data_IF_552620727608
#
_entry.id   IF_552620727608
#
_cell.length_a   1.000
_cell.length_b   1.000
_cell.length_c   1.000
_cell.angle_alpha   90.00
_cell.angle_beta   90.00
_cell.angle_gamma   90.00
#
_symmetry.space_group_name_H-M   'P 1'
#
loop_
_entity.id
_entity.type
_entity.pdbx_description
1 polymer ?
#
# COMPACT_ATOMS: atom_id res chain seq x y z
N UNK A 1 19.20 26.18 -25.12
CA UNK A 1 18.33 25.69 -26.11
C UNK A 1 17.90 24.37 -25.80
N UNK A 2 19.14 23.52 -26.01
CA UNK A 2 19.15 22.08 -25.46
C UNK A 2 18.98 21.27 -24.71
N UNK A 3 19.17 21.66 -22.92
CA UNK A 3 18.47 21.38 -22.15
C UNK A 3 17.31 21.44 -21.82
N UNK A 4 16.47 22.74 -22.28
CA UNK A 4 15.45 23.05 -22.35
C UNK A 4 14.64 21.74 -23.21
N UNK A 5 14.85 21.32 -24.09
CA UNK A 5 14.40 20.24 -25.33
C UNK A 5 14.33 19.11 -24.53
N UNK A 6 15.33 18.64 -24.19
CA UNK A 6 15.95 17.68 -22.87
C UNK A 6 14.76 17.50 -21.89
N UNK A 7 14.57 18.59 -20.86
CA UNK A 7 13.54 18.40 -19.97
C UNK A 7 12.43 18.47 -20.15
N UNK A 8 11.57 19.25 -21.69
CA UNK A 8 10.65 18.97 -21.96
C UNK A 8 10.31 17.38 -22.55
N UNK A 9 11.32 16.58 -23.36
CA UNK A 9 10.95 15.37 -23.58
C UNK A 9 11.15 14.55 -22.51
N UNK A 10 11.53 14.77 -21.74
CA UNK A 10 12.08 13.90 -20.30
C UNK A 10 10.41 14.15 -19.07
N UNK A 11 9.89 15.32 -19.70
CA UNK A 11 8.66 15.43 -18.94
C UNK A 11 7.25 15.04 -19.87
N UNK A 12 7.12 14.89 -20.94
CA UNK A 12 6.69 13.84 -22.23
C UNK A 12 6.55 12.94 -22.07
N UNK A 13 7.66 11.98 -22.10
CA UNK A 13 7.91 10.50 -21.66
C UNK A 13 7.43 10.53 -20.16
N UNK A 14 7.41 10.66 -19.43
CA UNK A 14 7.21 10.88 -18.17
C UNK A 14 5.29 10.72 -18.09
N UNK A 15 4.81 11.81 -18.64
CA UNK A 15 3.50 12.00 -18.51
C UNK A 15 2.93 11.06 -19.74
N UNK A 16 3.46 11.23 -21.03
CA UNK A 16 2.28 10.29 -22.01
C UNK A 16 2.83 8.74 -22.04
N UNK A 17 4.07 8.14 -21.61
CA UNK A 17 4.67 6.85 -21.69
C UNK A 17 4.45 6.18 -20.44
N UNK A 18 5.52 6.78 -19.40
CA UNK A 18 5.60 5.59 -17.92
C UNK A 18 4.71 6.11 -17.12
N UNK A 19 4.06 6.84 -16.83
CA UNK A 19 2.36 7.21 -16.31
C UNK A 19 1.32 6.27 -16.36
N UNK A 20 1.38 5.42 -18.13
CA UNK A 20 0.78 4.58 -18.52
C UNK A 20 1.35 3.23 -18.72
N UNK A 21 2.70 3.18 -18.29
CA UNK A 21 3.38 2.00 -18.72
C UNK A 21 3.37 0.86 -17.25
N UNK A 22 2.13 0.23 -16.84
CA UNK A 22 1.66 -0.42 -15.80
C UNK A 22 2.38 -1.99 -15.54
N UNK A 23 2.80 -2.22 -14.34
CA UNK A 23 3.31 -3.14 -14.43
C UNK A 23 3.16 -4.28 -13.12
N UNK A 24 3.31 -5.18 -12.94
CA UNK A 24 2.69 -6.36 -12.22
C UNK A 24 4.31 -6.70 -11.64
N UNK A 25 4.57 -6.61 -10.15
CA UNK A 25 6.27 -6.96 -9.44
C UNK A 25 5.38 -7.94 -8.69
N UNK A 26 6.29 -9.34 -8.56
CA UNK A 26 6.09 -10.36 -7.75
C UNK A 26 7.21 -9.94 -6.31
N UNK A 27 6.76 -10.62 -5.17
CA UNK A 27 7.71 -10.59 -4.05
C UNK A 27 7.42 -11.64 -3.05
N UNK A 28 8.22 -12.21 -2.08
CA UNK A 28 8.30 -12.99 -1.74
C UNK A 28 8.32 -12.75 0.12
N UNK A 29 7.85 -13.18 0.80
CA UNK A 29 7.65 -12.77 2.15
C UNK A 29 7.69 -13.87 3.08
N UNK A 30 9.00 -14.54 3.98
CA UNK A 30 8.56 -16.06 4.30
C UNK A 30 8.20 -15.41 6.05
N UNK A 31 7.04 -15.20 6.46
CA UNK A 31 6.24 -14.77 7.48
C UNK A 31 5.54 -15.81 7.89
N UNK A 32 4.78 -16.98 6.96
CA UNK A 32 3.90 -17.66 7.24
C UNK A 32 4.78 -18.84 8.79
N UNK A 33 3.98 -19.83 9.30
CA UNK A 33 4.38 -20.44 10.64
C UNK A 33 5.03 -21.74 9.50
N UNK A 34 6.29 -22.29 9.95
CA UNK A 34 6.92 -23.60 9.14
C UNK A 34 5.81 -24.67 8.72
N UNK A 35 5.98 -25.47 7.34
CA UNK A 35 4.94 -26.23 7.06
C UNK A 35 3.04 -25.13 6.58
N UNK A 36 3.25 -23.86 6.62
CA UNK A 36 2.13 -24.12 5.80
C UNK A 36 1.87 -23.44 4.34
N UNK A 37 0.88 -23.90 3.73
CA UNK A 37 1.23 -23.26 2.48
C UNK A 37 1.40 -21.94 1.91
N UNK A 38 1.68 -21.66 0.71
CA UNK A 38 2.04 -20.49 0.34
C UNK A 38 0.36 -19.34 0.20
N UNK A 39 0.60 -18.35 0.58
CA UNK A 39 -0.69 -17.56 0.47
C UNK A 39 -0.25 -16.26 -0.54
N UNK A 40 -1.21 -15.80 -1.60
CA UNK A 40 -1.00 -14.88 -2.68
C UNK A 40 -1.62 -13.76 -2.22
N UNK A 41 -1.04 -12.72 -1.95
CA UNK A 41 -2.05 -11.27 -1.68
C UNK A 41 -1.44 -10.25 -2.87
N UNK A 42 -3.01 -9.76 -3.71
CA UNK A 42 -2.34 -8.55 -4.60
C UNK A 42 -2.61 -7.97 -3.99
N UNK A 43 -1.54 -7.08 -3.84
CA UNK A 43 -1.48 -5.65 -3.28
C UNK A 43 -1.74 -4.44 -4.53
N UNK A 44 -2.58 -4.08 -4.01
CA UNK A 44 -3.15 -2.69 -5.41
C UNK A 44 -2.88 -1.40 -4.11
N UNK A 45 -2.96 -0.22 -4.58
CA UNK A 45 -2.80 1.25 -3.58
C UNK A 45 -2.79 2.04 -5.04
N UNK A 46 -3.13 3.31 -4.39
CA UNK A 46 -2.92 5.07 -5.30
C UNK A 46 -3.82 4.87 -6.01
N UNK A 47 -4.87 3.74 -6.77
CA UNK A 47 -5.35 4.13 -7.67
C UNK A 47 -5.81 5.26 -8.51
N UNK A 48 -6.15 5.89 -7.57
CA UNK A 48 -6.70 7.54 -7.80
C UNK A 48 -7.38 7.93 -9.50
N UNK A 49 -8.40 7.30 -9.30
CA UNK A 49 -9.20 6.42 -10.56
C UNK A 49 -9.86 8.01 -10.76
N UNK A 50 -10.15 8.42 -12.12
CA UNK A 50 -10.62 9.84 -12.98
C UNK A 50 -11.47 8.83 -13.68
N UNK A 51 -12.53 9.67 -14.78
CA UNK A 51 -12.98 9.27 -15.68
C UNK A 51 -12.12 9.40 -17.15
N UNK A 52 -12.02 8.26 -18.00
CA UNK A 52 -11.24 8.45 -19.24
C UNK A 52 -9.89 7.56 -19.13
N UNK A 53 -9.48 6.64 -18.22
CA UNK A 53 -8.44 5.65 -17.54
C UNK A 53 -8.39 4.31 -17.97
N UNK A 54 -8.69 4.07 -19.11
CA UNK A 54 -9.70 2.98 -20.11
C UNK A 54 -8.09 2.08 -19.96
N UNK A 55 -6.47 2.29 -20.24
CA UNK A 55 -5.63 1.40 -20.07
C UNK A 55 -5.22 1.25 -18.23
N UNK A 56 -5.72 1.76 -17.25
CA UNK A 56 -5.24 1.16 -16.03
C UNK A 56 -6.85 0.22 -16.05
N UNK A 57 -7.66 -0.06 -16.58
CA UNK A 57 -9.04 -0.47 -16.29
C UNK A 57 -8.28 -2.00 -16.86
N UNK A 58 -8.11 -2.03 -18.15
CA UNK A 58 -7.68 -2.75 -18.77
C UNK A 58 -6.60 -3.61 -17.74
N UNK A 59 -5.84 -3.20 -17.29
CA UNK A 59 -4.56 -3.38 -16.87
C UNK A 59 -5.18 -4.35 -15.14
N UNK A 60 -5.98 -3.67 -14.41
CA UNK A 60 -6.82 -4.13 -13.19
C UNK A 60 -7.33 -5.22 -13.47
N UNK A 61 -8.40 -5.25 -15.04
CA UNK A 61 -8.84 -6.44 -15.25
C UNK A 61 -8.02 -7.62 -15.41
N UNK A 62 -6.97 -7.59 -16.02
CA UNK A 62 -5.19 -8.73 -16.24
C UNK A 62 -5.22 -9.30 -15.36
N UNK A 63 -5.07 -8.44 -13.98
CA UNK A 63 -4.53 -8.86 -12.99
C UNK A 63 -5.77 -10.34 -12.51
N UNK A 64 -7.05 -10.43 -12.52
CA UNK A 64 -7.87 -11.28 -11.78
C UNK A 64 -6.86 -13.05 -12.73
N UNK A 65 -6.28 -12.58 -13.35
CA UNK A 65 -5.76 -14.11 -13.96
C UNK A 65 -5.16 -14.47 -13.20
N UNK A 66 -4.40 -14.00 -12.14
CA UNK A 66 -3.26 -13.92 -11.47
C UNK A 66 -4.27 -15.29 -10.19
N UNK A 67 -5.37 -15.22 -10.30
CA UNK A 67 -6.34 -15.74 -9.30
C UNK A 67 -5.74 -15.93 -7.83
N UNK A 68 -5.74 -14.41 -7.30
CA UNK A 68 -4.83 -14.23 -5.91
C UNK A 68 -5.74 -15.29 -4.57
N UNK A 69 -5.70 -15.64 -3.35
CA UNK A 69 -6.14 -15.97 -2.45
C UNK A 69 -6.68 -14.84 -1.68
N UNK A 70 -6.31 -13.54 -2.13
CA UNK A 70 -6.73 -12.14 -1.20
C UNK A 70 -6.11 -10.55 -2.08
N UNK A 71 -7.03 -10.04 -2.01
CA UNK A 71 -6.59 -8.96 -2.55
C UNK A 71 -6.62 -7.37 -1.65
N UNK A 72 -5.74 -7.32 -1.41
CA UNK A 72 -5.19 -6.08 -0.73
C UNK A 72 -5.38 -4.49 -1.20
N UNK A 73 -6.19 -4.21 -0.82
CA UNK A 73 -6.22 -2.38 -1.30
C UNK A 73 -5.67 -1.83 -0.26
N UNK A 74 -4.79 -0.77 -0.43
CA UNK A 74 -4.04 0.23 0.85
C UNK A 74 -4.08 1.42 0.21
N UNK A 75 -5.58 1.73 -0.03
CA UNK A 75 -6.57 3.38 -0.23
C UNK A 75 -5.84 4.23 -1.80
N UNK A 76 -5.99 5.65 -1.01
CA UNK A 76 -5.95 6.72 -2.05
C UNK A 76 -6.81 5.94 -4.10
N UNK A 77 -8.45 5.62 -3.80
CA UNK A 77 -8.95 5.22 -4.88
C UNK A 77 -9.11 6.05 -5.42
N UNK A 78 -9.66 7.21 -5.50
CA UNK A 78 -10.62 8.47 -6.07
C UNK A 78 -9.54 9.48 -5.87
N UNK A 79 -9.59 10.10 -7.26
CA UNK A 79 -9.18 11.68 -7.48
C UNK A 79 -10.19 12.99 -8.18
N UNK A 80 -11.68 12.16 -8.32
CA UNK A 80 -12.36 13.02 -9.13
C UNK A 80 -13.44 12.24 -8.23
N UNK A 81 -14.80 13.40 -8.28
CA UNK A 81 -15.95 13.45 -8.15
C UNK A 81 -16.68 11.93 -8.80
N UNK A 82 -16.76 12.15 -10.27
CA UNK A 82 -17.21 10.91 -11.23
C UNK A 82 -16.23 9.75 -11.18
N UNK A 83 -15.35 9.74 -10.37
CA UNK A 83 -14.22 8.71 -10.18
C UNK A 83 -14.64 7.60 -9.73
N UNK A 84 -16.04 6.94 -9.10
CA UNK A 84 -16.50 5.80 -8.40
C UNK A 84 -16.92 5.04 -9.71
N UNK A 85 -17.33 5.79 -10.67
CA UNK A 85 -18.02 4.10 -11.54
C UNK A 85 -16.98 3.87 -12.15
N UNK A 86 -16.06 4.61 -12.73
CA UNK A 86 -14.44 4.03 -13.48
C UNK A 86 -14.02 2.87 -12.30
N UNK A 87 -13.80 3.25 -10.83
CA UNK A 87 -13.12 2.54 -9.43
C UNK A 87 -14.46 0.78 -10.02
N UNK A 88 -15.39 1.33 -9.40
CA UNK A 88 -15.94 -0.43 -9.45
C UNK A 88 -15.99 -1.10 -10.75
N UNK A 89 -15.72 -0.10 -12.28
CA UNK A 89 -15.46 -0.93 -13.24
C UNK A 89 -14.39 -1.62 -13.06
N UNK A 90 -13.23 -0.75 -12.62
CA UNK A 90 -11.71 -1.40 -12.59
C UNK A 90 -11.56 -2.45 -11.61
N UNK A 91 -12.38 -2.29 -10.77
CA UNK A 91 -12.26 -3.20 -9.44
C UNK A 91 -12.89 -4.47 -9.84
N UNK A 92 -14.31 -4.60 -10.33
CA UNK A 92 -15.17 -5.66 -10.89
C UNK A 92 -15.07 -7.09 -10.76
N UNK A 93 -13.87 -7.45 -11.76
CA UNK A 93 -13.16 -8.81 -11.62
C UNK A 93 -12.53 -9.20 -10.27
N UNK A 94 -11.70 -8.33 -9.80
CA UNK A 94 -10.84 -8.73 -8.56
C UNK A 94 -12.51 -8.51 -7.22
N UNK A 95 -13.15 -8.00 -7.17
CA UNK A 95 -13.75 -8.28 -6.06
C UNK A 95 -14.79 -9.52 -5.94
N UNK A 96 -14.65 -10.39 -7.13
CA UNK A 96 -14.65 -12.30 -6.93
C UNK A 96 -13.76 -12.68 -5.94
N UNK A 97 -12.74 -11.66 -6.24
CA UNK A 97 -11.92 -12.78 -4.45
C UNK A 97 -11.81 -12.23 -3.48
N UNK A 98 -11.51 -12.76 -2.07
CA UNK A 98 -11.73 -12.34 -0.76
C UNK A 98 -10.74 -10.55 -0.61
N UNK A 99 -10.87 -9.90 -0.04
CA UNK A 99 -10.08 -8.64 0.19
C UNK A 99 -10.64 -7.87 1.25
N UNK A 100 -9.38 -7.12 1.67
CA UNK A 100 -9.00 -6.46 2.67
C UNK A 100 -9.18 -5.00 2.21
N UNK A 101 -9.40 -3.72 2.69
CA UNK A 101 -9.21 -2.64 2.37
C UNK A 101 -9.10 -1.22 3.51
N UNK A 102 -8.10 -0.17 3.60
CA UNK A 102 -8.26 0.55 4.71
C UNK A 102 -8.73 2.00 3.28
N UNK A 103 -8.72 3.42 3.71
CA UNK A 103 -8.40 3.90 3.24
C UNK A 103 -7.82 4.87 3.00
N UNK A 104 -7.43 5.72 2.46
CA UNK A 104 -6.53 6.67 2.24
C UNK A 104 -7.17 8.05 2.06
N UNK A 105 -5.76 9.50 2.17
CA UNK A 105 -6.87 10.69 2.23
C UNK A 105 -7.86 11.21 0.71
N UNK A 106 -7.58 10.35 -0.54
CA UNK A 106 -8.24 10.63 -1.90
C UNK A 106 -9.32 9.64 -2.09
N UNK A 107 -9.41 9.05 -0.96
CA UNK A 107 -10.94 8.08 -0.34
C UNK A 107 -12.00 9.34 0.15
N UNK A 108 -11.55 10.35 1.03
CA UNK A 108 -12.34 11.54 1.78
C UNK A 108 -12.30 12.34 0.88
N UNK A 109 -11.53 13.36 0.14
CA UNK A 109 -10.82 14.48 -0.07
C UNK A 109 -10.68 14.22 -1.47
N UNK A 110 -11.29 15.27 -2.76
CA UNK A 110 -10.68 15.14 -3.82
C UNK A 110 -9.45 16.27 -3.77
N UNK A 111 -8.39 15.87 -4.59
CA UNK A 111 -7.20 16.58 -4.51
C UNK A 111 -6.97 17.84 -4.89
N UNK A 112 -5.94 18.94 -4.10
CA UNK A 112 -6.47 20.32 -4.83
C UNK A 112 -4.45 20.62 -5.18
N UNK A 113 -4.77 21.55 -6.14
CA UNK A 113 -3.80 21.44 -6.84
C UNK A 113 -2.44 22.49 -5.40
N UNK A 114 -1.20 21.88 -5.62
CA UNK A 114 -0.38 22.34 -4.89
C UNK A 114 0.96 22.12 -5.59
N UNK A 115 1.60 23.27 -5.50
CA UNK A 115 3.00 23.91 -6.02
C UNK A 115 3.95 22.50 -6.03
N UNK A 116 4.14 21.20 -7.18
CA UNK A 116 5.10 20.77 -7.11
C UNK A 116 6.98 20.91 -6.45
N UNK A 117 6.93 22.14 -6.41
CA UNK A 117 8.28 22.68 -6.07
C UNK A 117 8.52 22.67 -4.86
N UNK A 118 7.45 22.48 -3.97
CA UNK A 118 7.12 23.17 -1.89
C UNK A 118 8.33 21.71 -1.71
N UNK A 119 7.65 20.78 -2.65
CA UNK A 119 8.48 19.35 -1.78
C UNK A 119 10.17 19.36 -1.62
N UNK A 120 11.06 20.25 -2.55
CA UNK A 120 12.12 20.29 -2.68
C UNK A 120 12.52 21.44 -1.24
N UNK A 121 12.14 22.39 -0.78
CA UNK A 121 12.92 23.08 0.58
C UNK A 121 11.39 23.01 1.19
N UNK A 122 10.85 22.89 1.41
CA UNK A 122 9.32 22.55 2.95
C UNK A 122 10.04 21.35 4.08
N UNK A 123 10.06 21.49 4.75
CA UNK A 123 10.62 20.64 5.85
C UNK A 123 8.99 19.52 5.86
N UNK A 124 9.28 18.26 6.24
CA UNK A 124 8.30 17.28 6.25
C UNK A 124 6.95 17.02 7.19
N UNK A 125 6.84 18.69 7.56
CA UNK A 125 5.60 18.94 8.28
C UNK A 125 4.34 18.33 7.93
N UNK A 126 3.27 17.36 8.98
CA UNK A 126 2.25 16.90 8.40
C UNK A 126 1.32 18.57 8.30
N UNK A 127 0.61 19.11 7.31
CA UNK A 127 0.29 19.99 7.05
C UNK A 127 -1.23 19.85 7.63
N UNK A 128 -1.41 20.54 8.59
CA UNK A 128 -2.61 21.21 9.33
C UNK A 128 -3.91 21.91 7.85
N UNK A 129 -4.14 20.72 7.24
CA UNK A 129 -5.27 21.42 5.81
C UNK A 129 -6.37 21.90 6.97
N UNK A 130 -6.43 23.06 6.01
CA UNK A 130 -7.79 23.80 6.20
C UNK A 130 -9.04 22.82 5.81
N UNK A 131 -9.82 22.46 7.20
CA UNK A 131 -10.72 21.62 6.43
C UNK A 131 -12.18 22.12 5.63
N UNK A 132 -11.87 23.21 5.57
CA UNK A 132 -13.60 23.99 4.89
C UNK A 132 -13.15 24.31 3.64
N UNK A 133 -11.87 23.93 2.61
CA UNK A 133 -11.34 23.87 1.53
C UNK A 133 -11.66 22.78 0.60
N UNK A 134 -11.70 21.49 1.17
CA UNK A 134 -12.11 20.45 0.18
C UNK A 134 -13.30 20.02 0.11
N UNK A 135 -13.52 19.35 -1.18
CA UNK A 135 -14.28 18.78 -2.03
C UNK A 135 -14.43 17.30 -1.32
N UNK A 136 -15.68 16.89 -0.78
CA UNK A 136 -15.68 15.49 -0.48
C UNK A 136 -16.36 14.55 -1.23
N UNK A 137 -15.32 13.23 -1.41
CA UNK A 137 -15.94 12.58 -2.05
C UNK A 137 -16.32 11.16 -1.63
N UNK A 138 -17.82 10.49 -2.23
CA UNK A 138 -18.53 9.86 -1.85
C UNK A 138 -17.97 8.20 -1.05
N UNK A 139 -16.78 8.80 0.10
CA UNK A 139 -16.22 7.45 1.08
C UNK A 139 -17.00 6.40 1.23
N UNK A 140 -18.48 6.74 2.25
CA UNK A 140 -19.15 5.66 2.02
C UNK A 140 -20.04 4.92 1.32
N UNK A 141 -20.32 5.62 0.21
CA UNK A 141 -20.88 4.93 -0.57
C UNK A 141 -19.87 3.73 -1.36
N UNK A 142 -18.06 4.38 -1.36
CA UNK A 142 -17.20 3.18 -1.82
C UNK A 142 -17.03 2.01 -0.81
N UNK A 143 -17.32 2.50 0.98
CA UNK A 143 -17.02 1.32 1.29
C UNK A 143 -17.93 0.25 1.37
N UNK A 144 -19.67 0.65 0.93
CA UNK A 144 -20.85 -0.14 1.15
C UNK A 144 -20.80 -0.65 -0.33
N UNK A 145 -19.90 -0.36 -1.70
CA UNK A 145 -19.84 -0.79 -2.75
C UNK A 145 -18.71 -2.23 -2.30
N UNK A 146 -17.63 -2.09 -1.89
CA UNK A 146 -16.96 -3.05 -1.23
C UNK A 146 -17.08 -3.75 -0.49
N UNK A 147 -18.03 -3.36 0.31
CA UNK A 147 -18.19 -4.79 1.35
C UNK A 147 -19.80 -5.63 0.98
N UNK A 148 -20.42 -4.99 0.09
CA UNK A 148 -21.58 -5.85 -0.48
C UNK A 148 -20.44 -6.65 -1.31
N UNK A 149 -19.60 -6.62 -1.33
CA UNK A 149 -19.21 -7.54 -2.70
C UNK A 149 -18.12 -8.52 -1.55
N UNK A 150 -18.37 -8.62 -0.19
CA UNK A 150 -17.49 -9.50 0.50
C UNK A 150 -15.77 -8.91 1.03
N UNK A 151 -15.74 -7.92 0.44
CA UNK A 151 -14.22 -7.00 0.98
C UNK A 151 -14.45 -6.55 2.43
N UNK A 152 -13.59 -6.67 3.07
CA UNK A 152 -13.78 -6.23 4.97
C UNK A 152 -12.62 -4.87 4.97
N UNK A 153 -13.46 -4.05 5.33
CA UNK A 153 -13.07 -3.03 5.70
C UNK A 153 -12.23 -2.96 7.07
N UNK A 154 -10.86 -2.10 6.87
CA UNK A 154 -10.16 -2.73 8.11
C UNK A 154 -9.71 -0.77 8.53
N UNK A 155 -11.17 -0.04 9.12
CA UNK A 155 -11.09 1.14 9.09
C UNK A 155 -11.27 1.30 10.76
N UNK A 156 -10.08 1.64 11.02
CA UNK A 156 -9.56 1.73 12.86
C UNK A 156 -9.84 0.36 13.30
N UNK A 157 -10.17 -0.90 13.02
CA UNK A 157 -10.13 -2.02 13.38
C UNK A 157 -9.61 -3.28 13.31
N UNK A 158 -9.67 -4.19 13.71
CA UNK A 158 -9.17 -5.70 13.65
C UNK A 158 -10.01 -6.67 12.98
N UNK A 159 -10.12 -7.58 12.41
CA UNK A 159 -10.23 -8.48 11.58
C UNK A 159 -9.93 -9.83 11.37
N UNK A 160 -10.76 -10.87 11.22
CA UNK A 160 -9.96 -12.55 10.97
C UNK A 160 -10.44 -12.95 10.14
N UNK A 161 -9.22 -13.38 9.03
CA UNK A 161 -10.09 -14.39 8.23
C UNK A 161 -9.62 -15.43 7.66
N UNK A 162 -10.11 -16.62 7.79
CA UNK A 162 -9.90 -17.99 7.43
C UNK A 162 -10.00 -18.33 5.84
N UNK A 163 -8.93 -18.56 5.70
CA UNK A 163 -8.15 -18.81 3.68
C UNK A 163 -7.16 -19.78 3.89
N UNK A 164 -7.68 -20.58 2.98
CA UNK A 164 -6.70 -21.85 2.78
C UNK A 164 -6.04 -22.49 3.95
N UNK A 165 -6.73 -22.88 5.33
CA UNK A 165 -6.41 -23.40 6.65
C UNK A 165 -5.20 -22.60 6.98
N UNK A 166 -5.24 -21.15 6.86
CA UNK A 166 -4.61 -20.13 7.03
C UNK A 166 -5.33 -19.19 8.04
N UNK A 167 -5.17 -18.76 9.36
CA UNK A 167 -5.72 -17.73 10.16
C UNK A 167 -4.63 -16.38 10.06
N UNK A 168 -5.37 -15.25 9.12
CA UNK A 168 -5.00 -14.06 8.71
C UNK A 168 -5.90 -12.86 9.40
N UNK A 169 -4.87 -12.59 10.35
CA UNK A 169 -5.25 -11.73 11.48
C UNK A 169 -4.66 -10.60 11.02
N UNK A 170 -5.27 -9.23 10.92
CA UNK A 170 -5.64 -8.37 10.34
C UNK A 170 -5.96 -6.86 11.06
N UNK A 171 -5.05 -6.01 11.40
CA UNK A 171 -4.85 -4.64 12.45
C UNK A 171 -4.90 -3.50 11.03
N UNK A 172 -5.65 -3.14 10.80
CA UNK A 172 -5.88 -1.96 10.12
C UNK A 172 -6.64 -0.10 10.67
N UNK A 173 -5.90 0.42 10.02
CA UNK A 173 -6.03 1.72 10.59
C UNK A 173 -6.48 2.81 9.48
N UNK A 174 -7.50 3.61 9.87
CA UNK A 174 -7.65 4.86 8.74
C UNK A 174 -6.59 5.80 8.58
N UNK A 175 -6.84 6.78 7.67
CA UNK A 175 -5.37 7.47 7.14
C UNK A 175 -4.49 7.88 7.72
N UNK A 176 -3.49 7.51 7.89
CA UNK A 176 -2.34 8.48 9.08
C UNK A 176 -2.27 9.86 8.30
N UNK A 177 -2.04 10.01 7.47
CA UNK A 177 -1.51 11.61 7.06
C UNK A 177 -2.75 12.37 6.93
N UNK A 178 -3.96 12.04 7.41
CA UNK A 178 -4.84 13.15 8.12
C UNK A 178 -5.00 12.69 9.29
N UNK A 179 -4.33 12.01 10.01
CA UNK A 179 -4.35 11.70 11.19
C UNK A 179 -5.56 11.06 12.09
N UNK A 180 -6.10 10.33 11.21
CA UNK A 180 -7.81 9.68 11.72
C UNK A 180 -7.22 8.57 12.09
N UNK A 181 -5.83 7.75 12.19
CA UNK A 181 -5.31 6.35 12.56
C UNK A 181 -5.59 6.27 13.95
N UNK A 182 -6.48 5.69 14.43
CA UNK A 182 -6.89 4.78 15.60
C UNK A 182 -5.85 3.50 15.94
N UNK A 183 -4.68 3.13 16.42
CA UNK A 183 -4.75 1.31 16.44
C UNK A 183 -5.47 0.92 17.16
N UNK A 184 -6.06 0.08 17.03
CA UNK A 184 -7.40 -1.50 17.47
C UNK A 184 -6.81 -2.73 18.04
N UNK A 185 -5.37 -2.73 17.94
CA UNK A 185 -4.70 -3.75 17.57
C UNK A 185 -4.80 -4.82 17.13
N UNK A 186 -4.58 -6.16 17.89
CA UNK A 186 -5.13 -7.77 16.76
C UNK A 186 -5.97 -8.35 17.93
N UNK A 187 -6.91 -8.90 17.48
CA UNK A 187 -7.55 -10.12 18.29
C UNK A 187 -6.86 -10.30 19.33
N UNK A 188 -7.67 -10.61 20.74
CA UNK A 188 -7.42 -11.09 21.25
C UNK A 188 -7.23 -12.57 21.71
N UNK A 189 -5.95 -13.43 22.25
CA UNK A 189 -6.15 -14.84 22.14
C UNK A 189 -5.51 -15.43 20.96
N UNK A 190 -5.25 -14.98 20.22
CA UNK A 190 -4.14 -15.36 18.76
C UNK A 190 -3.81 -16.23 18.43
N UNK A 191 -2.85 -16.65 19.58
CA UNK A 191 -1.29 -17.24 19.92
C UNK A 191 -1.62 -18.69 20.83
N UNK A 192 -3.11 -18.74 21.46
CA UNK A 192 -3.00 -20.09 22.16
C UNK A 192 -2.02 -21.17 21.70
N UNK A 193 -0.93 -22.14 22.09
CA UNK A 193 -0.49 -23.46 21.54
C UNK A 193 -1.47 -24.19 21.24
N UNK A 194 -1.56 -24.62 20.01
CA UNK A 194 -2.63 -25.73 19.18
C UNK A 194 -3.73 -24.99 18.31
N UNK A 195 -3.35 -24.20 18.31
CA UNK A 195 -4.68 -23.38 17.07
C UNK A 195 -4.02 -23.29 15.80
N UNK A 196 -4.49 -22.89 14.82
CA UNK A 196 -4.24 -23.69 13.19
C UNK A 196 -3.44 -22.22 13.09
N UNK A 197 -2.88 -22.39 12.11
CA UNK A 197 -1.52 -21.51 11.53
C UNK A 197 -1.37 -20.11 11.00
N UNK A 198 -1.48 -19.17 11.99
CA UNK A 198 -1.78 -17.47 11.86
C UNK A 198 -0.79 -16.44 11.82
N UNK A 199 -1.04 -15.48 11.16
CA UNK A 199 -0.03 -14.67 10.73
C UNK A 199 -1.13 -13.70 10.76
N UNK A 200 0.05 -12.30 11.48
CA UNK A 200 -0.47 -10.74 11.86
C UNK A 200 -0.16 -9.85 10.99
N UNK A 201 -0.92 -9.06 10.28
CA UNK A 201 -0.77 -8.10 9.03
C UNK A 201 -0.79 -6.81 9.49
N UNK A 202 -0.48 -5.79 9.45
CA UNK A 202 -0.70 -4.52 9.52
C UNK A 202 -0.90 -3.86 8.13
N UNK A 203 -1.88 -2.82 8.67
CA UNK A 203 -2.41 -2.31 6.72
C UNK A 203 -2.30 -0.70 7.68
N UNK A 204 -2.39 -0.16 6.55
CA UNK A 204 -2.03 1.05 6.57
C UNK A 204 -2.31 2.09 5.29
N UNK A 205 -2.71 2.84 4.97
CA UNK A 205 -2.76 3.86 3.52
C UNK A 205 -1.09 4.35 4.02
N UNK A 206 -0.71 5.40 4.69
CA UNK A 206 0.37 5.90 4.74
C UNK A 206 1.28 5.29 5.67
N UNK A 207 2.87 4.68 5.16
CA UNK A 207 4.21 4.03 5.84
C UNK A 207 4.22 5.22 7.21
N UNK A 208 3.79 6.33 7.74
CA UNK A 208 4.48 6.88 8.95
C UNK A 208 4.89 5.86 9.69
N UNK A 209 5.98 6.12 10.14
CA UNK A 209 6.95 6.09 11.11
C UNK A 209 6.20 5.68 12.47
N UNK A 210 5.44 6.42 13.23
CA UNK A 210 4.41 6.08 14.36
C UNK A 210 3.73 4.92 13.96
N UNK A 211 3.24 5.25 12.64
CA UNK A 211 1.97 3.91 12.54
C UNK A 211 2.71 2.50 12.57
N UNK A 212 4.00 2.56 11.72
CA UNK A 212 4.90 0.99 11.68
C UNK A 212 5.35 0.69 12.86
N UNK A 213 5.94 1.53 13.71
CA UNK A 213 6.03 1.27 15.30
C UNK A 213 5.25 0.86 16.25
N UNK A 214 4.11 1.13 15.77
CA UNK A 214 2.80 0.81 16.93
C UNK A 214 2.29 -0.68 16.02
N UNK A 215 2.11 -0.84 14.49
CA UNK A 215 2.07 -2.17 14.35
C UNK A 215 2.82 -3.34 14.53
N UNK A 216 4.03 -3.25 14.83
CA UNK A 216 5.22 -3.94 15.45
C UNK A 216 4.98 -3.90 17.10
N UNK A 217 4.73 -3.25 17.32
CA UNK A 217 4.44 -3.35 19.28
C UNK A 217 3.69 -4.11 19.46
N UNK A 218 2.22 -3.96 18.42
CA UNK A 218 0.77 -4.88 18.88
C UNK A 218 1.17 -6.27 17.95
N UNK A 219 2.45 -6.78 17.50
CA UNK A 219 3.04 -7.92 17.21
C UNK A 219 2.74 -8.16 15.69
N UNK A 220 2.20 -7.33 14.74
CA UNK A 220 2.59 -7.55 13.58
C UNK A 220 3.73 -8.30 13.18
N UNK A 221 3.51 -9.13 11.64
CA UNK A 221 4.46 -10.15 11.26
C UNK A 221 5.15 -9.53 10.00
N UNK A 222 4.02 -8.93 9.15
CA UNK A 222 3.98 -8.07 8.34
C UNK A 222 2.66 -7.12 8.08
N UNK A 223 3.84 -5.88 7.11
CA UNK A 223 3.23 -4.54 7.13
C UNK A 223 2.80 -4.11 5.77
N UNK A 224 1.51 -4.07 5.12
CA UNK A 224 1.32 -3.10 4.24
C UNK A 224 0.70 -1.89 4.33
N UNK A 225 1.24 -1.09 2.74
CA UNK A 225 1.30 0.29 2.74
C UNK A 225 1.32 1.00 1.44
N UNK A 226 0.89 2.09 1.31
CA UNK A 226 0.85 2.89 -0.45
C UNK A 226 1.06 3.78 -0.04
N UNK A 227 0.77 5.35 -0.52
CA UNK A 227 0.96 6.54 -0.46
C UNK A 227 2.35 7.71 -0.89
N UNK A 228 3.40 6.72 -0.97
CA UNK A 228 4.90 7.59 -0.90
C UNK A 228 4.51 7.25 -2.97
N UNK A 229 3.94 6.79 -3.21
CA UNK A 229 3.72 6.84 -5.09
C UNK A 229 5.09 6.26 -5.38
N UNK A 230 5.92 5.80 -4.38
CA UNK A 230 7.19 4.92 -4.49
C UNK A 230 8.53 6.78 -5.16
N UNK A 231 7.71 7.76 -4.26
CA UNK A 231 8.70 8.82 -5.04
C UNK A 231 8.28 9.38 -5.90
N UNK A 232 7.20 9.21 -7.27
CA UNK A 232 6.60 9.54 -8.35
C UNK A 232 7.25 9.96 -9.07
N UNK A 233 8.70 11.07 -8.95
CA UNK A 233 9.76 11.40 -9.79
C UNK A 233 10.82 10.60 -8.90
N UNK A 234 11.77 9.89 -9.71
CA UNK A 234 13.08 9.20 -9.15
C UNK A 234 14.11 9.60 -9.71
N UNK A 235 15.66 9.30 -9.02
CA UNK A 235 16.17 9.34 -10.05
C UNK A 235 16.95 8.34 -10.98
N UNK A 236 17.28 8.11 -12.18
CA UNK A 236 18.05 6.72 -12.59
C UNK A 236 18.43 5.98 -11.22
N UNK A 237 17.32 4.61 -12.01
CA UNK A 237 18.08 3.24 -11.11
C UNK A 237 16.63 3.25 -9.81
N UNK A 238 15.67 4.40 -10.10
CA UNK A 238 14.13 4.10 -9.15
C UNK A 238 14.60 4.79 -8.05
N UNK A 239 15.94 5.83 -7.91
CA UNK A 239 15.82 5.91 -6.11
C UNK A 239 14.94 7.30 -6.11
N UNK A 240 14.20 7.38 -5.10
CA UNK A 240 13.07 8.39 -4.79
C UNK A 240 13.63 9.14 -3.86
N UNK A 241 13.54 10.32 -4.49
CA UNK A 241 13.58 12.07 -3.96
C UNK A 241 13.11 11.83 -2.69
N UNK A 242 11.70 11.97 -2.76
CA UNK A 242 10.60 12.45 -1.71
C UNK A 242 9.97 11.27 -1.02
N UNK A 243 9.38 10.93 -0.24
CA UNK A 243 8.50 9.95 0.28
C UNK A 243 6.82 10.36 0.33
N UNK A 244 7.31 11.62 0.78
CA UNK A 244 5.76 12.43 1.06
C UNK A 244 5.03 11.56 3.01
N UNK A 245 6.15 11.31 3.46
CA UNK A 245 5.99 11.24 5.05
C UNK A 245 7.53 10.92 5.60
N UNK A 246 6.86 10.57 6.69
CA UNK A 246 8.27 10.87 7.66
C UNK A 246 9.42 9.42 7.57
N UNK A 247 9.14 8.52 6.39
CA UNK A 247 9.38 7.06 6.09
C UNK A 247 10.78 7.54 4.81
N UNK A 248 11.68 7.21 5.45
CA UNK A 248 13.19 7.39 5.01
C UNK A 248 12.57 7.39 3.17
N UNK A 249 13.45 8.21 1.89
CA UNK A 249 13.16 7.91 0.41
C UNK A 249 13.63 6.67 -0.21
N UNK A 250 14.74 6.21 0.60
CA UNK A 250 15.22 5.03 -0.16
C UNK A 250 14.60 3.60 0.42
N UNK A 251 13.24 3.96 1.04
CA UNK A 251 12.08 3.09 1.68
C UNK A 251 10.72 3.14 0.95
N UNK A 252 10.91 4.19 -0.05
CA UNK A 252 9.87 4.78 -0.27
C UNK A 252 8.62 3.67 -1.41
N UNK A 253 9.51 2.46 -1.55
CA UNK A 253 8.74 1.30 -2.51
C UNK A 253 9.31 -0.16 -1.81
N UNK A 254 8.89 -0.94 -2.27
CA UNK A 254 9.10 -2.51 -2.32
C UNK A 254 9.06 -2.69 -0.57
N UNK A 255 9.87 -3.95 -0.53
CA UNK A 255 10.29 -4.81 0.98
C UNK A 255 11.38 -4.08 1.64
N UNK A 256 10.96 -3.19 2.91
CA UNK A 256 12.02 -2.76 3.74
C UNK A 256 11.58 -3.92 5.15
N UNK A 257 12.57 -3.40 6.27
CA UNK A 257 11.99 -3.70 7.39
C UNK A 257 11.80 -2.63 8.40
N UNK A 258 11.33 -3.00 9.31
CA UNK A 258 11.13 -1.80 10.78
C UNK A 258 10.77 -2.62 12.41
N UNK A 259 12.15 -2.85 12.29
CA UNK A 259 12.83 -4.14 14.05
C UNK A 259 12.35 -5.42 13.57
N UNK A 260 12.51 -5.42 12.63
CA UNK A 260 12.73 -6.95 11.66
C UNK A 260 11.47 -7.10 11.44
N UNK A 261 10.46 -6.91 11.44
CA UNK A 261 9.41 -7.15 10.54
C UNK A 261 9.32 -6.24 8.88
N UNK A 262 9.00 -7.35 7.80
CA UNK A 262 9.13 -7.06 6.63
C UNK A 262 7.50 -5.61 6.45
N UNK A 263 7.93 -4.90 5.73
CA UNK A 263 7.13 -3.78 5.29
C UNK A 263 6.97 -3.59 4.05
N UNK A 264 5.86 -3.81 3.09
CA UNK A 264 6.14 -3.77 1.82
C UNK A 264 5.08 -2.49 1.77
N UNK A 265 5.86 -1.59 1.06
CA UNK A 265 5.05 -0.21 0.31
C UNK A 265 5.24 -0.58 -1.30
N UNK A 266 3.69 0.10 -1.78
CA UNK A 266 3.53 -0.10 -3.17
C UNK A 266 3.50 1.31 -3.30
N UNK A 267 4.38 1.11 -5.11
CA UNK A 267 4.76 2.43 -5.43
C UNK A 267 2.85 3.33 -6.19
N UNK A 268 1.90 2.17 -5.98
CA UNK A 268 0.74 2.59 -6.58
C UNK A 268 0.52 2.31 -8.23
N UNK A 269 -0.73 2.51 -8.33
CA UNK A 269 -1.26 2.76 -9.88
C UNK A 269 -1.51 4.03 -10.60
N UNK A 270 -1.74 5.11 -9.97
CA UNK A 270 -2.38 6.47 -10.15
C UNK A 270 -1.04 7.38 -9.67
N UNK A 271 -1.68 8.52 -9.63
CA UNK A 271 -0.97 9.90 -9.77
C UNK A 271 -2.25 10.85 -9.14
N UNK A 272 -1.84 12.17 -8.38
CA UNK A 272 -2.80 13.09 -8.03
C UNK A 272 -2.92 13.65 -9.59
N UNK A 273 -4.20 13.84 -10.00
CA UNK A 273 -4.26 14.35 -11.33
C UNK A 273 -3.71 15.99 -11.51
N UNK A 274 -3.44 16.56 -10.36
CA UNK A 274 -2.38 17.52 -10.97
C UNK A 274 -0.90 17.66 -10.88
N UNK A 275 -0.99 16.56 -10.60
CA UNK A 275 0.93 15.65 -11.13
C UNK A 275 0.96 14.75 -11.88
N UNK A 276 0.34 14.66 -12.75
CA UNK A 276 0.00 13.39 -13.85
C UNK A 276 1.89 13.30 -14.69
N UNK A 277 2.62 12.72 -13.60
CA UNK A 277 3.73 12.51 -14.27
C UNK A 277 4.05 11.74 -13.26
N UNK A 278 4.95 10.36 -14.04
CA UNK A 278 6.06 9.20 -13.41
C UNK A 278 7.15 9.77 -14.31
N UNK A 279 8.15 8.91 -13.34
CA UNK A 279 9.48 9.31 -13.85
C UNK A 279 11.00 8.20 -13.60
N UNK A 280 11.48 7.24 -13.60
CA UNK A 280 11.87 5.94 -13.43
C UNK A 280 11.28 5.26 -12.20
N UNK A 281 10.04 5.80 -11.95
CA UNK A 281 8.95 4.73 -11.33
C UNK A 281 7.33 4.52 -11.74
N UNK A 282 7.35 3.23 -12.55
CA UNK A 282 6.35 2.92 -13.56
C UNK A 282 4.82 2.52 -12.17
N UNK A 283 3.83 3.03 -12.87
CA UNK A 283 2.60 2.34 -11.84
C UNK A 283 2.43 1.19 -11.76
N UNK A 284 2.74 0.43 -10.49
CA UNK A 284 2.48 -0.69 -10.27
C UNK A 284 1.46 -1.84 -9.46
N UNK A 285 1.24 -2.71 -9.60
CA UNK A 285 0.24 -3.69 -8.67
C UNK A 285 1.55 -4.98 -8.20
N UNK A 286 1.38 -5.33 -7.27
CA UNK A 286 2.77 -5.90 -6.51
C UNK A 286 1.30 -7.43 -6.35
N UNK A 287 2.22 -8.73 -7.01
CA UNK A 287 1.43 -10.04 -6.05
C UNK A 287 2.55 -10.70 -4.85
N UNK A 288 2.66 -10.66 -3.84
CA UNK A 288 3.09 -11.12 -2.61
C UNK A 288 2.94 -12.11 -2.19
N UNK A 289 3.84 -13.04 -2.25
CA UNK A 289 3.63 -14.34 -1.74
C UNK A 289 4.22 -14.43 -0.26
N UNK A 290 3.10 -14.98 0.84
CA UNK A 290 3.79 -15.25 2.04
C UNK A 290 4.27 -16.70 2.06
N UNK A 291 5.43 -16.56 2.13
CA UNK A 291 5.59 -18.08 2.66
C UNK A 291 6.45 -18.64 3.56
N UNK A 292 6.40 -20.24 4.19
CA UNK A 292 6.49 -20.47 5.52
C UNK A 292 8.21 -20.13 5.73
N UNK A 293 8.21 -19.37 6.60
CA UNK A 293 9.62 -19.68 7.37
C UNK A 293 10.45 -20.54 7.31
N UNK A 294 11.75 -20.40 6.95
CA UNK A 294 12.59 -21.91 7.12
C UNK A 294 12.84 -22.21 8.74
N UNK A 295 12.87 -23.21 9.05
CA UNK A 295 12.99 -23.54 10.75
C UNK A 295 14.62 -23.19 11.11
N UNK A 296 14.78 -21.98 11.87
CA UNK A 296 15.94 -21.22 12.28
C UNK A 296 16.65 -22.26 12.70
N UNK A 297 18.37 -22.11 12.03
CA UNK A 297 18.91 -23.05 12.13
C UNK A 297 19.30 -21.82 13.47
N UNK A 298 20.37 -23.25 14.96
CA UNK A 298 19.82 -22.42 16.13
C UNK A 298 20.88 -21.36 15.99
N UNK A 299 20.56 -20.27 16.24
CA UNK A 299 21.81 -19.16 16.68
C UNK A 299 22.81 -20.08 17.58
N UNK A 300 24.07 -20.17 17.15
CA UNK A 300 24.91 -20.81 17.53
C UNK A 300 25.14 -19.98 18.93
N UNK A 301 24.88 -20.16 19.69
CA UNK A 301 25.00 -19.51 21.56
C UNK A 301 26.73 -19.02 21.48
N UNK A 302 26.74 -17.90 21.85
CA UNK A 302 27.93 -17.55 22.21
C UNK A 302 28.69 -18.13 23.42
N UNK A 303 29.38 -19.33 22.86
CA UNK A 303 30.33 -19.68 24.08
C UNK A 303 31.13 -18.13 24.66
N UNK A 304 30.25 -17.92 25.65
CA UNK A 304 31.59 -17.12 26.62
C UNK A 304 31.77 -18.27 27.45
N UNK A 305 33.46 -18.65 26.67
CA UNK A 305 34.47 -19.42 27.66
C UNK A 305 35.08 -18.46 28.17
N UNK A 306 34.41 -18.65 29.60
CA UNK A 306 35.71 -17.92 30.38
C UNK A 306 36.94 -18.75 30.77
N UNK A 307 38.15 -18.09 30.69
CA UNK A 307 38.98 -18.84 31.40
C UNK A 307 39.79 -17.26 31.89
N UNK A 308 40.04 -17.45 32.99
CA UNK A 308 41.39 -17.05 34.09
C UNK A 308 41.34 -15.91 33.60
#
# INVERSE_FOLDING_TARGET
>A
AATAALGAATAAYGHFIELNNFQLRTESLPVLPAGSPDFRILHISDMHMIPGQQKKIDFMHSLAALEPDLVMNTGDNLSHVDGMGPLLEALDPLMDFPGVFVPGSNCYFAPVFKNPARYLWQPRTPQMIEEGSRVALPIERMHDAFESRGWTGLVNRYDTLNLKGLRLEFSGVDDPHLRYDEHPGFAPGAFDEGEEPSVRIGVAHAPYMRTLHRFVQDGAQAIFAGHTHGGQVCLPGGHALVSNCDLPPSRAKGVSEQSGVPVQVSAGLGTSRFAPVRLFCPPEAILVTLTARDKEQPTAAASAGGRC
#
